data_IF_885644118579
#
_entry.id   IF_885644118579
#
_cell.length_a   1.000
_cell.length_b   1.000
_cell.length_c   1.000
_cell.angle_alpha   90.00
_cell.angle_beta   90.00
_cell.angle_gamma   90.00
#
_symmetry.space_group_name_H-M   'P 1'
#
loop_
_entity.id
_entity.type
_entity.pdbx_description
1 polymer ?
#
# COMPACT_ATOMS: atom_id res chain seq x y z
N UNK A 1 20.23 -15.52 -6.20
CA UNK A 1 19.30 -15.78 -5.18
C UNK A 1 20.43 -15.91 -3.94
N UNK A 2 21.50 -16.48 -3.88
CA UNK A 2 22.26 -16.53 -2.35
C UNK A 2 22.53 -15.25 -1.96
N UNK A 3 23.29 -14.08 -2.92
CA UNK A 3 23.59 -12.60 -2.72
C UNK A 3 22.29 -12.03 -1.96
N UNK A 4 21.02 -12.32 -2.18
CA UNK A 4 20.39 -11.62 -2.00
C UNK A 4 19.73 -12.18 -0.52
N UNK A 5 19.61 -13.15 0.06
CA UNK A 5 19.40 -14.31 1.15
C UNK A 5 20.80 -13.84 1.88
N UNK A 6 22.11 -13.61 1.89
CA UNK A 6 23.20 -13.12 2.38
C UNK A 6 22.88 -11.65 2.70
N UNK A 7 22.49 -10.54 1.93
CA UNK A 7 22.04 -9.35 2.36
C UNK A 7 20.56 -9.17 3.34
N UNK A 8 19.52 -9.89 2.91
CA UNK A 8 18.77 -9.61 4.03
C UNK A 8 18.83 -10.18 5.35
N UNK A 9 19.88 -11.61 5.24
CA UNK A 9 20.81 -11.33 6.50
C UNK A 9 21.42 -10.57 7.48
N UNK A 10 21.96 -9.60 6.29
CA UNK A 10 23.01 -8.77 6.89
C UNK A 10 22.36 -7.04 7.14
N UNK A 11 20.24 -7.31 6.71
CA UNK A 11 19.79 -6.30 7.10
C UNK A 11 19.00 -6.36 8.95
N UNK A 12 19.54 -7.55 9.09
CA UNK A 12 19.35 -7.38 11.26
C UNK A 12 20.76 -6.86 11.95
N UNK A 13 22.17 -7.06 11.01
CA UNK A 13 22.97 -7.16 11.69
C UNK A 13 23.20 -5.34 12.59
N UNK A 14 24.10 -5.51 13.44
CA UNK A 14 24.01 -4.68 14.60
C UNK A 14 24.60 -3.39 13.26
N UNK A 15 25.95 -3.57 13.09
CA UNK A 15 26.70 -2.64 12.55
C UNK A 15 25.83 -2.05 10.98
N UNK A 16 24.59 -2.75 10.65
CA UNK A 16 23.92 -2.29 9.50
C UNK A 16 23.12 -1.30 10.19
N UNK A 17 22.57 -1.71 11.37
CA UNK A 17 21.83 -1.20 11.86
C UNK A 17 22.42 0.20 12.07
N UNK A 18 23.33 0.46 13.03
CA UNK A 18 23.79 1.55 13.59
C UNK A 18 24.10 2.30 11.98
N UNK A 19 24.90 1.74 11.27
CA UNK A 19 24.66 3.12 10.21
C UNK A 19 23.67 3.53 9.82
N UNK A 20 22.36 2.93 9.43
CA UNK A 20 21.28 3.23 8.98
C UNK A 20 20.69 4.13 10.14
N UNK A 21 20.93 3.44 11.15
CA UNK A 21 20.49 5.31 12.66
C UNK A 21 20.83 6.20 12.75
N UNK A 22 22.44 6.15 11.98
CA UNK A 22 23.41 6.89 11.81
C UNK A 22 23.17 8.13 10.72
N UNK A 23 22.40 7.48 9.49
CA UNK A 23 22.32 8.32 8.32
C UNK A 23 20.48 8.73 8.35
N UNK A 24 19.67 8.21 9.11
CA UNK A 24 18.40 8.71 9.43
C UNK A 24 18.98 9.73 10.21
N UNK A 25 19.74 10.02 11.43
CA UNK A 25 20.06 11.08 11.88
C UNK A 25 20.31 12.01 11.24
N UNK A 26 21.05 11.85 10.28
CA UNK A 26 21.51 12.70 9.04
C UNK A 26 20.36 13.39 8.25
N UNK A 27 19.46 12.95 8.23
CA UNK A 27 18.09 13.73 7.58
C UNK A 27 17.75 12.59 6.49
N UNK A 28 18.74 11.66 5.78
CA UNK A 28 18.11 10.47 4.79
C UNK A 28 16.46 9.98 5.26
N UNK A 29 15.75 9.39 4.44
CA UNK A 29 14.85 8.68 4.10
C UNK A 29 15.42 7.44 4.40
N UNK A 30 14.49 6.69 5.09
CA UNK A 30 14.82 4.82 5.37
C UNK A 30 14.78 4.59 4.08
N UNK A 31 14.83 4.50 3.13
CA UNK A 31 14.74 4.01 1.44
C UNK A 31 16.54 4.08 1.52
N UNK A 32 16.89 5.88 1.62
CA UNK A 32 18.16 6.11 0.94
C UNK A 32 19.22 5.54 2.02
N UNK A 33 18.75 5.74 3.01
CA UNK A 33 20.02 5.84 4.43
C UNK A 33 20.08 4.08 4.39
N UNK A 34 19.04 3.14 4.44
CA UNK A 34 19.19 1.47 4.30
C UNK A 34 20.40 1.39 3.42
N UNK A 35 19.94 1.84 1.84
CA UNK A 35 20.79 1.07 0.80
C UNK A 35 22.26 1.74 1.20
N UNK A 36 22.58 2.98 1.81
CA UNK A 36 23.70 3.32 1.94
C UNK A 36 24.06 2.86 3.05
N UNK A 37 23.29 2.21 4.10
CA UNK A 37 24.18 1.10 5.01
C UNK A 37 24.71 -0.12 4.51
N UNK A 38 23.83 -0.61 3.42
CA UNK A 38 24.45 -1.97 2.78
C UNK A 38 24.87 -2.25 2.03
N UNK A 39 25.73 -0.70 1.46
CA UNK A 39 26.82 -0.83 0.24
C UNK A 39 26.43 -1.18 -0.46
N UNK A 40 25.18 -1.62 -0.85
CA UNK A 40 25.08 -1.93 -2.23
C UNK A 40 24.29 -1.05 -3.20
N UNK A 41 24.69 -0.69 -4.55
CA UNK A 41 24.02 0.45 -5.31
C UNK A 41 22.87 -0.16 -5.87
N UNK A 42 23.40 -1.58 -6.26
CA UNK A 42 22.67 -2.34 -7.46
C UNK A 42 20.65 -3.19 -6.93
N UNK A 43 20.54 -2.07 -5.47
CA UNK A 43 19.40 -2.73 -4.82
C UNK A 43 18.56 -1.27 -5.17
N UNK A 44 18.89 -0.15 -6.07
CA UNK A 44 17.80 0.63 -6.04
C UNK A 44 16.70 1.30 -6.66
N UNK A 45 15.79 -0.62 -6.29
CA UNK A 45 14.82 -0.18 -7.52
C UNK A 45 13.69 -0.61 -5.75
N UNK A 46 12.61 -0.39 -6.29
CA UNK A 46 11.70 -0.65 -5.26
C UNK A 46 11.10 -2.41 -5.19
N UNK A 47 11.61 -3.41 -6.13
CA UNK A 47 11.44 -4.32 -6.22
C UNK A 47 12.45 -4.91 -5.87
N UNK A 48 13.02 -4.58 -5.60
CA UNK A 48 14.64 -5.04 -4.93
C UNK A 48 15.04 -4.72 -3.52
N UNK A 49 14.00 -3.51 -2.98
CA UNK A 49 13.83 -3.66 -1.32
C UNK A 49 13.08 -4.75 -1.39
N UNK A 50 11.84 -4.34 -2.04
CA UNK A 50 10.70 -5.55 -1.36
C UNK A 50 10.92 -6.91 -1.20
N UNK A 51 11.59 -7.01 -2.55
CA UNK A 51 12.49 -8.70 -2.14
C UNK A 51 13.11 -9.67 -0.95
N UNK A 52 14.00 -7.76 -0.68
CA UNK A 52 14.91 -8.34 0.07
C UNK A 52 13.99 -8.48 1.67
N UNK A 53 12.87 -7.80 1.99
CA UNK A 53 11.84 -7.85 2.43
C UNK A 53 11.30 -9.13 3.18
N UNK A 54 10.82 -9.56 2.05
CA UNK A 54 10.43 -10.75 1.57
C UNK A 54 11.31 -11.77 2.15
N UNK A 55 12.51 -11.93 2.08
CA UNK A 55 13.33 -13.21 2.34
C UNK A 55 13.39 -13.24 3.95
N UNK A 56 13.69 -11.25 4.42
CA UNK A 56 13.60 -11.12 5.59
C UNK A 56 12.71 -11.88 6.25
N UNK A 57 11.67 -11.25 6.47
CA UNK A 57 10.28 -11.84 6.49
C UNK A 57 10.33 -13.34 6.93
N UNK A 58 10.46 -13.85 5.43
CA UNK A 58 10.64 -15.79 5.78
C UNK A 58 11.59 -16.42 6.43
N UNK A 59 13.03 -15.66 6.55
CA UNK A 59 14.07 -16.16 7.32
C UNK A 59 13.08 -15.95 8.86
N UNK A 60 12.51 -15.35 8.97
CA UNK A 60 11.79 -14.61 10.53
C UNK A 60 10.98 -16.03 10.78
N UNK A 61 9.88 -15.70 9.41
CA UNK A 61 8.89 -16.65 10.33
C UNK A 61 8.46 -17.79 9.07
N UNK A 62 9.28 -18.32 8.48
CA UNK A 62 9.24 -19.74 7.87
C UNK A 62 10.29 -19.99 7.17
N UNK A 63 11.67 -20.70 7.66
CA UNK A 63 12.43 -20.50 6.65
C UNK A 63 12.61 -21.33 5.95
N UNK A 64 11.63 -22.63 5.10
CA UNK A 64 11.52 -23.34 4.13
C UNK A 64 10.96 -22.95 2.95
N UNK A 65 10.43 -21.49 2.98
CA UNK A 65 10.39 -21.15 2.34
C UNK A 65 10.96 -21.10 1.09
N UNK A 66 10.46 -21.39 -0.21
CA UNK A 66 12.36 -21.23 -1.48
C UNK A 66 11.97 -19.73 -2.10
N UNK A 67 12.72 -18.93 -2.31
CA UNK A 67 12.53 -17.87 -2.92
C UNK A 67 12.78 -17.78 -4.64
N UNK A 68 12.22 -17.44 -6.03
CA UNK A 68 12.62 -17.61 -7.07
C UNK A 68 12.49 -16.19 -8.13
N UNK A 69 13.95 -15.45 -7.56
CA UNK A 69 13.81 -14.19 -8.17
C UNK A 69 13.70 -13.94 -9.79
N UNK A 70 12.85 -13.43 -10.28
CA UNK A 70 12.56 -13.42 -11.84
C UNK A 70 12.67 -11.62 -12.01
N UNK A 71 13.83 -11.65 -12.99
CA UNK A 71 14.19 -10.39 -13.50
C UNK A 71 13.03 -9.75 -14.30
N UNK A 72 12.89 -8.30 -13.86
CA UNK A 72 11.58 -7.67 -14.75
C UNK A 72 12.24 -6.87 -15.65
N UNK A 73 11.77 -7.19 -17.20
CA UNK A 73 12.20 -6.39 -18.52
C UNK A 73 11.47 -5.31 -18.44
N UNK A 74 10.79 -4.49 -18.15
CA UNK A 74 10.43 -2.78 -18.13
C UNK A 74 10.68 -1.97 -16.97
N UNK A 75 11.00 -0.87 -17.09
CA UNK A 75 11.63 0.04 -16.24
C UNK A 75 10.29 0.71 -14.95
N UNK A 76 10.50 0.76 -13.79
CA UNK A 76 9.67 0.54 -12.76
C UNK A 76 8.93 2.59 -12.35
N UNK A 77 10.17 3.22 -13.26
CA UNK A 77 9.63 5.11 -13.55
C UNK A 77 9.65 5.55 -14.69
N UNK A 78 9.48 4.79 -15.98
CA UNK A 78 9.21 5.11 -17.09
C UNK A 78 7.99 5.80 -17.33
N UNK A 79 7.90 6.63 -17.47
CA UNK A 79 6.53 7.70 -18.15
C UNK A 79 6.58 7.44 -19.73
N UNK A 80 7.38 6.68 -20.30
CA UNK A 80 7.45 6.06 -21.64
C UNK A 80 6.20 4.75 -22.01
N UNK A 81 5.25 5.92 -22.65
CA UNK A 81 4.46 4.69 -22.91
C UNK A 81 4.79 3.53 -24.17
N UNK A 82 6.27 3.85 -24.48
CA UNK A 82 6.91 3.09 -26.05
C UNK A 82 7.06 1.72 -25.84
N UNK A 83 6.64 1.11 -24.68
CA UNK A 83 7.27 -0.41 -24.15
C UNK A 83 5.99 -0.89 -23.90
N UNK A 84 6.32 -2.54 -24.50
CA UNK A 84 5.22 -3.36 -24.77
C UNK A 84 4.73 -3.62 -23.26
N UNK A 85 5.18 -3.30 -22.23
CA UNK A 85 4.82 -3.48 -20.67
C UNK A 85 5.00 -2.18 -19.81
N UNK A 86 3.99 -1.60 -19.90
CA UNK A 86 4.00 -0.28 -19.40
C UNK A 86 4.27 -0.09 -17.38
N UNK A 87 4.64 0.49 -16.91
CA UNK A 87 4.21 0.38 -15.42
C UNK A 87 2.54 1.19 -14.82
N UNK A 88 2.34 0.84 -13.80
CA UNK A 88 0.99 0.81 -13.23
C UNK A 88 0.43 2.45 -12.56
N UNK A 89 1.78 2.65 -13.02
CA UNK A 89 1.82 4.73 -12.65
C UNK A 89 1.45 5.31 -13.98
N UNK A 90 2.15 4.89 -14.97
CA UNK A 90 2.09 5.14 -16.37
C UNK A 90 0.56 4.87 -16.63
N UNK A 91 -0.04 3.29 -16.22
CA UNK A 91 -1.23 3.32 -16.85
C UNK A 91 -2.41 4.33 -16.26
N UNK A 92 -2.47 4.64 -14.59
CA UNK A 92 -3.38 5.34 -14.07
C UNK A 92 -3.40 7.02 -14.94
N UNK A 93 -1.70 7.60 -14.92
CA UNK A 93 -2.13 9.03 -15.79
C UNK A 93 -2.38 8.47 -17.02
N UNK A 94 -2.14 7.58 -17.64
CA UNK A 94 -3.02 7.45 -19.32
C UNK A 94 -4.26 7.89 -18.99
N UNK A 95 -5.29 6.70 -17.86
CA UNK A 95 -6.69 6.64 -17.19
C UNK A 95 -7.16 8.26 -17.26
N UNK A 96 -6.30 8.90 -16.79
CA UNK A 96 -6.73 10.40 -15.71
C UNK A 96 -6.47 11.30 -16.79
N UNK A 97 -5.33 11.35 -17.92
CA UNK A 97 -4.79 12.34 -18.36
C UNK A 97 -5.21 12.78 -19.80
N UNK A 98 -5.35 11.45 -20.45
CA UNK A 98 -5.63 11.41 -21.84
C UNK A 98 -6.76 11.56 -22.33
N UNK A 99 -7.03 11.93 -23.78
CA UNK A 99 -8.27 11.83 -24.40
C UNK A 99 -8.76 10.58 -24.49
N UNK A 100 -10.13 10.11 -24.50
CA UNK A 100 -10.06 8.97 -24.56
C UNK A 100 -10.28 7.74 -25.79
N UNK A 101 -9.61 8.36 -26.88
CA UNK A 101 -9.18 7.56 -28.28
C UNK A 101 -7.72 7.00 -28.00
N UNK A 102 -6.83 8.20 -27.52
CA UNK A 102 -5.85 7.99 -27.23
C UNK A 102 -5.47 6.95 -26.13
N UNK A 103 -6.36 6.49 -24.81
CA UNK A 103 -6.60 5.97 -23.91
C UNK A 103 -6.60 4.35 -24.40
N UNK A 104 -8.04 4.47 -25.18
CA UNK A 104 -8.57 3.21 -25.59
C UNK A 104 -7.36 2.79 -26.88
N UNK A 105 -6.63 3.01 -27.43
CA UNK A 105 -5.74 2.46 -28.19
C UNK A 105 -4.63 1.97 -27.88
N UNK A 106 -3.76 2.63 -26.84
CA UNK A 106 -3.04 2.65 -25.68
C UNK A 106 -3.41 1.11 -24.99
N UNK A 107 -4.51 1.14 -24.30
CA UNK A 107 -4.58 0.00 -23.35
C UNK A 107 -5.09 -1.64 -24.41
N UNK A 108 -5.24 -1.27 -25.79
CA UNK A 108 -5.47 -2.67 -26.49
C UNK A 108 -4.67 -2.83 -26.80
N UNK A 109 -3.62 -2.33 -27.04
CA UNK A 109 -2.31 -3.02 -27.27
C UNK A 109 -1.48 -3.38 -26.54
N UNK A 110 -2.00 -2.92 -25.42
CA UNK A 110 -0.71 -2.92 -24.18
C UNK A 110 -1.56 -4.34 -22.88
N UNK A 111 -2.77 -4.11 -22.64
CA UNK A 111 -3.61 -5.02 -21.69
C UNK A 111 -4.05 -6.11 -22.69
N UNK A 112 -3.60 -7.52 -21.81
CA UNK A 112 -4.40 -8.69 -21.99
C UNK A 112 -5.97 -8.77 -21.93
N UNK A 113 -6.57 -9.01 -23.00
CA UNK A 113 -8.21 -9.44 -23.50
C UNK A 113 -8.92 -9.38 -22.01
N UNK A 114 -8.81 -10.33 -21.36
CA UNK A 114 -9.60 -10.51 -20.19
C UNK A 114 -9.36 -9.22 -19.13
N UNK A 115 -8.35 -8.82 -19.32
CA UNK A 115 -8.17 -7.60 -18.05
C UNK A 115 -8.66 -6.28 -18.95
N UNK A 116 -8.63 -6.21 -20.00
CA UNK A 116 -8.91 -4.91 -21.00
C UNK A 116 -10.48 -5.00 -20.63
N UNK A 117 -11.71 -5.85 -21.03
CA UNK A 117 -12.71 -5.83 -20.77
C UNK A 117 -13.18 -5.25 -19.17
N UNK A 118 -12.68 -5.89 -18.21
CA UNK A 118 -13.43 -5.41 -16.73
C UNK A 118 -12.71 -4.01 -16.58
N UNK A 119 -11.14 -3.58 -17.10
CA UNK A 119 -11.27 -2.02 -17.50
C UNK A 119 -11.42 -1.37 -17.98
N UNK A 120 -12.26 -1.66 -18.97
CA UNK A 120 -12.97 -0.53 -19.84
C UNK A 120 -14.72 -0.43 -18.98
N UNK A 121 -15.02 -1.89 -18.91
CA UNK A 121 -16.18 -1.71 -18.24
C UNK A 121 -16.25 -0.26 -17.02
N UNK A 122 -14.93 -0.49 -15.97
CA UNK A 122 -15.15 -0.08 -14.97
C UNK A 122 -15.10 1.59 -15.64
N UNK A 123 -13.93 2.31 -16.13
CA UNK A 123 -13.73 3.26 -17.16
C UNK A 123 -14.74 3.69 -17.67
N UNK A 124 -15.57 2.60 -18.50
CA UNK A 124 -16.64 3.81 -19.19
C UNK A 124 -18.10 3.76 -18.32
N UNK A 125 -17.67 3.27 -16.82
CA UNK A 125 -19.08 3.45 -16.08
C UNK A 125 -18.52 4.60 -14.62
N UNK A 126 -17.83 4.96 -14.95
CA UNK A 126 -16.90 5.76 -13.71
C UNK A 126 -16.81 4.85 -12.49
N UNK A 127 -16.43 3.86 -12.43
CA UNK A 127 -16.14 3.01 -11.57
C UNK A 127 -14.46 2.97 -10.61
N UNK A 128 -14.11 4.47 -10.82
CA UNK A 128 -12.36 4.62 -10.40
C UNK A 128 -12.80 5.69 -9.53
N UNK A 129 -11.47 5.63 -8.57
CA UNK A 129 -11.34 6.61 -8.18
C UNK A 129 -10.76 8.55 -8.38
N UNK A 130 -11.30 9.03 -7.65
CA UNK A 130 -11.31 10.66 -7.66
C UNK A 130 -10.23 11.16 -6.57
N UNK A 131 -8.63 11.16 -6.71
CA UNK A 131 -8.02 11.43 -6.00
C UNK A 131 -8.19 13.02 -5.20
N UNK A 132 -9.07 13.95 -5.35
CA UNK A 132 -9.48 14.92 -5.00
C UNK A 132 -9.88 14.49 -3.94
N UNK A 133 -10.99 13.57 -4.09
CA UNK A 133 -12.15 13.35 -2.66
C UNK A 133 -10.87 13.11 -1.31
N UNK A 134 -10.59 11.90 -1.87
CA UNK A 134 -9.56 11.83 -0.76
C UNK A 134 -8.44 12.79 -0.27
N UNK A 135 -7.97 13.31 -1.10
CA UNK A 135 -7.08 14.50 -0.78
C UNK A 135 -8.14 15.93 -0.19
N UNK A 136 -9.21 16.01 0.07
CA UNK A 136 -10.14 17.09 0.73
C UNK A 136 -10.37 16.52 2.39
N UNK A 137 -10.69 14.52 2.23
CA UNK A 137 -10.98 14.39 3.26
C UNK A 137 -9.43 13.95 4.22
N UNK A 138 -8.27 14.00 3.48
CA UNK A 138 -7.02 13.65 4.87
C UNK A 138 -6.78 15.42 4.75
N UNK A 139 -7.31 16.60 4.09
CA UNK A 139 -7.21 17.86 4.43
C UNK A 139 -8.25 18.15 5.28
N UNK A 140 -9.44 17.91 5.84
CA UNK A 140 -10.17 18.37 6.53
C UNK A 140 -10.24 17.22 7.63
N UNK A 141 -9.36 16.37 7.89
CA UNK A 141 -9.18 15.82 8.96
C UNK A 141 -7.97 16.18 9.45
N UNK A 142 -7.03 16.93 8.65
CA UNK A 142 -5.41 17.82 9.23
C UNK A 142 -5.76 18.74 9.93
N UNK A 143 -6.68 19.09 9.37
CA UNK A 143 -7.07 20.50 9.89
C UNK A 143 -8.22 20.84 11.36
N UNK A 144 -8.20 19.59 11.77
CA UNK A 144 -8.82 19.15 12.88
C UNK A 144 -8.49 18.43 14.03
N UNK A 145 -7.06 18.08 13.47
CA UNK A 145 -6.38 17.81 14.50
C UNK A 145 -6.10 18.67 15.12
N UNK A 146 -5.10 18.21 16.68
CA UNK A 146 -3.63 18.88 17.57
C UNK A 146 -2.84 18.25 17.32
N UNK A 147 -1.58 18.88 17.95
CA UNK A 147 -0.29 18.17 17.69
C UNK A 147 -0.47 16.63 18.27
N UNK A 148 -0.79 16.70 19.77
CA UNK A 148 -1.17 15.77 20.78
C UNK A 148 -1.77 14.83 20.14
N UNK A 149 -2.84 14.90 19.39
CA UNK A 149 -3.64 13.76 18.44
C UNK A 149 -2.95 13.31 17.65
N UNK A 150 -1.65 14.30 16.96
CA UNK A 150 -0.99 14.07 15.65
C UNK A 150 -0.24 12.82 15.73
N UNK A 151 0.21 13.08 17.05
CA UNK A 151 1.23 12.12 17.55
C UNK A 151 1.33 10.67 17.60
N UNK A 152 0.11 10.67 17.85
CA UNK A 152 -0.97 8.98 18.34
C UNK A 152 -0.55 8.23 17.17
N UNK A 153 -0.38 8.57 16.09
CA UNK A 153 -0.48 8.37 14.74
C UNK A 153 1.05 7.67 14.01
N UNK A 154 0.87 6.71 12.96
CA UNK A 154 2.45 6.04 12.34
C UNK A 154 2.90 7.36 11.76
N UNK A 155 5.03 7.36 11.92
CA UNK A 155 5.33 7.74 11.19
C UNK A 155 4.90 10.02 11.70
N UNK A 156 3.80 10.27 12.65
CA UNK A 156 4.09 11.59 13.11
C UNK A 156 4.73 11.29 14.81
N UNK A 157 6.67 11.57 14.12
CA UNK A 157 7.34 11.63 15.05
C UNK A 157 8.54 12.99 14.93
N UNK A 158 9.21 13.73 15.75
CA UNK A 158 10.10 14.50 15.91
C UNK A 158 9.93 15.71 15.27
N UNK A 159 8.41 16.31 15.85
CA UNK A 159 7.94 17.60 15.49
C UNK A 159 7.25 17.99 14.20
N UNK A 160 7.10 16.71 13.20
CA UNK A 160 6.23 16.69 12.34
C UNK A 160 4.63 17.08 12.34
N UNK A 161 4.43 16.47 13.59
CA UNK A 161 2.77 17.39 13.78
C UNK A 161 2.23 18.78 13.50
N UNK A 162 3.29 19.79 14.13
CA UNK A 162 3.97 21.28 13.49
C UNK A 162 3.80 21.32 12.47
N UNK A 163 4.65 20.82 11.69
CA UNK A 163 4.86 21.15 10.27
C UNK A 163 3.60 20.46 9.20
N UNK A 164 3.17 19.77 9.71
CA UNK A 164 1.37 19.03 9.18
C UNK A 164 0.43 19.88 9.04
N UNK A 165 0.58 20.90 10.73
CA UNK A 165 -0.96 21.52 10.82
C UNK A 165 -0.77 22.70 10.57
N UNK A 166 0.60 23.52 10.45
CA UNK A 166 0.57 24.62 9.49
C UNK A 166 0.97 24.07 7.95
N UNK A 167 1.10 23.43 7.38
CA UNK A 167 0.71 23.02 5.86
C UNK A 167 -0.96 22.72 5.42
N UNK A 168 -1.38 21.98 6.86
CA UNK A 168 -2.47 21.72 6.51
C UNK A 168 -3.65 23.67 6.30
N UNK A 169 -2.95 24.93 6.69
CA UNK A 169 -3.44 25.95 6.30
C UNK A 169 -3.33 26.17 5.00
N UNK A 170 -2.97 25.19 4.39
CA UNK A 170 -2.70 25.69 2.46
C UNK A 170 -4.46 25.44 2.15
N UNK A 171 -4.50 25.95 0.32
CA UNK A 171 -5.97 25.57 0.26
C UNK A 171 -6.26 24.37 -0.29
N UNK A 172 -5.28 23.76 -0.88
CA UNK A 172 -5.42 22.06 -0.98
C UNK A 172 -4.20 20.95 -0.12
N UNK A 173 -4.53 19.87 -0.39
CA UNK A 173 -3.69 18.87 -0.14
C UNK A 173 -2.52 18.58 -0.16
N UNK A 174 -2.82 19.17 -1.75
CA UNK A 174 -1.36 18.71 -3.08
C UNK A 174 -0.34 20.11 -2.38
N UNK A 175 -0.55 21.52 -2.23
CA UNK A 175 -0.28 22.54 -1.76
C UNK A 175 0.49 22.33 -0.69
N UNK A 176 -0.23 21.58 0.22
CA UNK A 176 0.12 21.05 1.84
C UNK A 176 1.12 20.26 1.81
N UNK A 177 1.21 19.30 1.15
CA UNK A 177 2.23 18.32 0.66
C UNK A 177 3.29 18.82 0.17
N UNK A 178 3.45 19.61 -0.66
CA UNK A 178 4.52 20.34 -1.33
C UNK A 178 5.52 21.38 0.06
N UNK A 179 4.83 22.14 0.74
CA UNK A 179 5.00 22.62 2.25
C UNK A 179 6.11 21.45 3.45
N UNK A 180 5.57 20.14 3.07
CA UNK A 180 5.69 19.34 4.13
C UNK A 180 7.22 18.72 3.85
N UNK A 181 7.16 17.77 2.30
CA UNK A 181 7.92 17.34 1.48
C UNK A 181 9.53 17.85 1.39
N UNK A 182 9.96 16.99 1.86
CA UNK A 182 11.77 17.54 1.99
C UNK A 182 12.28 15.74 1.58
N UNK A 183 13.98 16.29 1.55
CA UNK A 183 15.01 14.86 1.50
C UNK A 183 14.20 13.21 2.59
N UNK A 184 13.89 13.94 4.20
CA UNK A 184 13.24 12.84 4.79
C UNK A 184 11.93 12.91 4.79
N UNK A 185 11.04 13.40 4.30
CA UNK A 185 10.09 13.17 4.10
C UNK A 185 9.31 13.23 2.66
N UNK A 186 9.46 11.87 2.10
CA UNK A 186 9.61 11.60 0.65
C UNK A 186 7.93 11.76 0.70
N UNK A 187 6.73 12.06 -0.71
CA UNK A 187 5.56 11.92 -0.98
C UNK A 187 5.35 10.67 -0.66
N UNK A 188 5.52 9.30 -0.79
CA UNK A 188 5.25 8.27 -0.41
C UNK A 188 4.92 7.91 1.07
N UNK A 189 6.25 8.61 1.76
CA UNK A 189 5.68 8.55 3.41
C UNK A 189 5.01 9.49 3.55
N UNK A 190 4.51 10.80 2.92
CA UNK A 190 3.30 11.83 3.55
C UNK A 190 2.08 10.92 3.29
N UNK A 191 1.67 10.20 2.14
CA UNK A 191 0.60 9.59 1.56
C UNK A 191 0.70 8.46 2.23
N UNK A 192 1.45 8.14 2.84
CA UNK A 192 0.88 7.06 3.90
C UNK A 192 0.70 7.57 5.29
N UNK A 193 1.19 8.39 5.94
CA UNK A 193 0.99 9.27 7.08
C UNK A 193 -0.90 9.61 6.97
N UNK A 194 -1.12 10.32 5.60
CA UNK A 194 -2.27 10.75 5.26
C UNK A 194 -2.91 9.22 5.33
N UNK A 195 -2.90 8.20 4.86
CA UNK A 195 -3.68 6.89 5.14
C UNK A 195 -4.06 6.71 6.69
N UNK A 196 -2.93 7.12 7.33
CA UNK A 196 -2.48 6.13 8.68
C UNK A 196 -3.90 7.19 9.37
N UNK A 197 -3.78 8.21 9.20
CA UNK A 197 -4.28 9.61 9.88
C UNK A 197 -6.66 8.98 8.98
N UNK A 198 -6.51 9.00 8.09
CA UNK A 198 -7.89 8.41 7.34
C UNK A 198 -8.03 7.42 7.94
N UNK A 199 -7.69 6.61 8.24
CA UNK A 199 -7.77 4.87 9.00
C UNK A 199 -7.85 5.25 10.34
N UNK A 200 -7.76 6.23 11.32
CA UNK A 200 -7.29 5.74 12.51
C UNK A 200 -6.04 4.65 13.11
N UNK A 201 -5.15 4.25 12.59
CA UNK A 201 -4.14 3.55 12.72
C UNK A 201 -3.16 4.17 13.48
N UNK A 202 -3.11 4.41 14.24
CA UNK A 202 -2.19 4.54 15.85
C UNK A 202 -0.67 3.76 15.69
N UNK A 203 -0.05 4.23 16.56
CA UNK A 203 1.31 3.89 16.93
C UNK A 203 1.30 2.16 17.70
N UNK A 204 0.38 2.53 18.57
CA UNK A 204 0.19 1.46 19.33
C UNK A 204 -0.74 0.13 18.76
N UNK A 205 -1.24 0.31 17.97
CA UNK A 205 -2.22 -0.62 17.08
C UNK A 205 -0.80 -1.10 15.88
N UNK A 206 -0.56 -0.68 15.05
CA UNK A 206 0.65 -0.76 14.26
C UNK A 206 1.60 -1.95 15.00
N UNK A 207 2.45 -1.27 16.30
CA UNK A 207 3.35 -2.32 16.82
C UNK A 207 2.72 -3.55 17.46
N UNK A 208 1.58 -3.83 17.72
CA UNK A 208 0.87 -4.75 18.21
C UNK A 208 0.92 -5.79 16.66
N UNK A 209 0.27 -5.55 15.89
CA UNK A 209 0.18 -5.83 14.57
C UNK A 209 1.39 -6.49 13.78
N UNK A 210 2.25 -5.33 14.37
CA UNK A 210 3.78 -6.21 13.32
C UNK A 210 4.45 -6.95 14.42
N UNK A 211 4.38 -7.47 15.61
CA UNK A 211 4.37 -8.46 17.09
C UNK A 211 3.56 -9.81 16.20
N UNK A 212 2.12 -9.69 16.28
CA UNK A 212 1.09 -10.92 16.49
C UNK A 212 1.02 -11.40 14.87
N UNK A 213 0.94 -10.32 13.84
CA UNK A 213 0.82 -10.69 12.63
C UNK A 213 -0.70 -10.72 12.09
N UNK A 214 -0.61 -11.38 11.14
CA UNK A 214 -2.05 -11.04 10.77
C UNK A 214 -2.88 -11.95 11.57
N UNK A 215 -4.26 -11.53 11.72
CA UNK A 215 -5.25 -12.03 12.79
C UNK A 215 -6.20 -13.32 11.98
N UNK A 216 -6.30 -13.28 10.34
CA UNK A 216 -6.98 -13.84 9.66
C UNK A 216 -5.99 -13.74 7.83
N UNK A 217 -6.97 -14.64 6.76
CA UNK A 217 -7.44 -14.57 5.84
C UNK A 217 -7.83 -14.13 5.41
N UNK A 218 -8.20 -13.25 4.64
CA UNK A 218 -9.90 -12.58 3.68
C UNK A 218 -9.93 -13.67 2.39
N UNK A 219 -10.68 -13.80 2.22
CA UNK A 219 -11.26 -14.56 0.63
C UNK A 219 -11.73 -14.11 0.12
N UNK A 220 -10.83 -13.80 -1.30
CA UNK A 220 -11.36 -12.57 -2.31
C UNK A 220 -11.86 -13.28 -3.49
N UNK A 221 -10.67 -14.05 -3.83
CA UNK A 221 -11.54 -15.06 -5.33
C UNK A 221 -10.83 -16.16 -4.86
N UNK A 222 -11.22 -17.58 -5.53
CA UNK A 222 -10.88 -19.17 -5.65
C UNK A 222 -11.01 -19.22 -6.73
N UNK A 223 -10.45 -20.55 -7.38
CA UNK A 223 -10.47 -21.64 -8.38
C UNK A 223 -10.85 -23.17 -8.45
N UNK A 224 -10.83 -23.89 -9.08
CA UNK A 224 -11.05 -25.56 -8.90
C UNK A 224 -9.74 -25.79 -8.05
N UNK A 225 -8.37 -25.30 -8.75
CA UNK A 225 -7.44 -25.66 -7.88
C UNK A 225 -7.52 -24.96 -5.98
N UNK A 226 -7.63 -24.25 -6.14
CA UNK A 226 -7.69 -22.88 -4.51
C UNK A 226 -9.02 -23.45 -3.90
N UNK A 227 -9.99 -24.27 -4.70
CA UNK A 227 -11.01 -24.59 -3.63
C UNK A 227 -10.97 -25.98 -2.82
N UNK A 228 -9.60 -26.50 -3.50
CA UNK A 228 -9.35 -27.92 -3.31
C UNK A 228 -8.15 -27.54 -1.94
N UNK A 229 -7.38 -26.61 -2.19
CA UNK A 229 -6.47 -26.23 -1.32
C UNK A 229 -6.93 -25.54 0.15
N UNK A 230 -7.96 -24.78 -0.41
CA UNK A 230 -8.85 -24.14 1.19
C UNK A 230 -9.60 -25.39 2.19
N UNK A 231 -9.32 -26.34 1.66
CA UNK A 231 -10.46 -27.50 2.78
C UNK A 231 -9.33 -28.12 3.38
N UNK A 232 -7.93 -27.60 3.13
CA UNK A 232 -6.89 -27.74 4.33
C UNK A 232 -6.99 -27.23 5.72
N UNK A 233 -6.03 -27.52 6.73
CA UNK A 233 -5.73 -26.69 8.04
C UNK A 233 -4.87 -25.44 7.43
N UNK A 234 -5.42 -24.74 8.35
CA UNK A 234 -5.00 -23.02 8.12
C UNK A 234 -4.66 -22.42 9.59
N UNK A 235 -3.63 -21.71 9.82
CA UNK A 235 -3.07 -21.44 11.05
C UNK A 235 -3.88 -20.67 11.29
N UNK A 236 -4.47 -19.39 10.93
CA UNK A 236 -5.56 -18.32 10.88
C UNK A 236 -6.48 -18.53 10.14
N UNK A 237 -7.76 -17.71 11.20
CA UNK A 237 -9.19 -18.13 10.43
C UNK A 237 -9.45 -17.64 9.11
N UNK A 238 -9.86 -18.04 7.98
CA UNK A 238 -10.66 -17.78 6.78
C UNK A 238 -11.71 -17.26 6.63
N UNK A 239 -11.72 -15.95 6.64
CA UNK A 239 -12.57 -15.36 6.14
C UNK A 239 -13.30 -15.40 4.99
N UNK A 240 -14.52 -16.14 4.89
CA UNK A 240 -14.92 -16.22 4.25
C UNK A 240 -16.44 -14.75 3.74
N UNK A 241 -17.23 -15.73 4.68
CA UNK A 241 -18.27 -14.33 4.98
C UNK A 241 -18.09 -12.98 5.73
N UNK A 242 -17.58 -11.92 5.42
CA UNK A 242 -17.38 -10.64 6.27
C UNK A 242 -18.41 -10.16 7.07
N UNK A 243 -19.50 -10.78 7.35
CA UNK A 243 -20.35 -10.50 8.62
C UNK A 243 -19.89 -11.69 9.73
N UNK A 244 -19.34 -12.39 9.23
CA UNK A 244 -19.01 -13.76 10.69
C UNK A 244 -17.35 -13.43 11.19
N UNK A 245 -17.27 -12.37 10.34
CA UNK A 245 -15.24 -12.20 10.78
C UNK A 245 -15.18 -11.95 12.28
N UNK A 246 -16.23 -10.83 13.59
CA UNK A 246 -16.43 -10.24 14.37
C UNK A 246 -16.44 -11.85 15.34
N UNK A 247 -17.13 -12.54 14.56
CA UNK A 247 -17.54 -13.85 16.11
C UNK A 247 -16.24 -14.58 15.99
N UNK A 248 -15.29 -14.73 14.86
CA UNK A 248 -13.96 -15.90 14.75
C UNK A 248 -12.99 -14.86 15.16
N UNK A 249 -12.68 -13.39 15.62
CA UNK A 249 -11.52 -12.72 15.55
C UNK A 249 -11.37 -12.47 17.15
N UNK A 250 -10.32 -12.46 17.18
CA UNK A 250 -10.04 -12.11 18.64
C UNK A 250 -10.01 -10.51 18.57
N UNK A 251 -9.33 -9.32 19.73
CA UNK A 251 -9.55 -8.48 19.68
C UNK A 251 -8.87 -7.66 18.93
N UNK A 252 -7.15 -8.33 18.46
CA UNK A 252 -6.47 -7.21 17.79
C UNK A 252 -7.11 -7.39 15.94
N UNK A 253 -7.09 -8.91 15.73
CA UNK A 253 -8.27 -9.05 14.63
C UNK A 253 -9.64 -8.04 14.07
N UNK A 254 -10.11 -7.94 15.02
CA UNK A 254 -11.53 -7.02 15.43
C UNK A 254 -11.10 -5.34 14.96
N UNK A 255 -10.21 -5.25 15.62
CA UNK A 255 -9.38 -4.00 15.55
C UNK A 255 -8.90 -4.12 13.32
N UNK A 256 -8.18 -4.81 13.05
CA UNK A 256 -7.88 -5.08 11.72
C UNK A 256 -9.04 -4.93 10.98
N UNK A 257 -9.86 -5.88 11.23
CA UNK A 257 -11.55 -6.49 10.25
C UNK A 257 -11.66 -4.85 10.02
N UNK A 258 -11.65 -3.68 11.41
CA UNK A 258 -12.79 -2.65 11.26
C UNK A 258 -11.73 -1.46 10.51
N UNK A 259 -10.34 -1.55 10.63
CA UNK A 259 -9.80 -1.03 9.31
C UNK A 259 -9.89 -1.09 8.41
N UNK A 260 -10.15 -2.72 7.40
CA UNK A 260 -9.92 -3.02 5.97
C UNK A 260 -11.40 -2.60 5.93
N UNK A 261 -12.71 -2.73 6.77
CA UNK A 261 -13.81 -2.45 6.28
C UNK A 261 -14.07 -0.62 6.31
N UNK A 262 -12.99 -0.16 6.98
CA UNK A 262 -13.38 1.43 7.01
C UNK A 262 -12.27 1.69 5.47
N UNK A 263 -11.61 1.27 5.02
CA UNK A 263 -10.46 0.98 4.09
C UNK A 263 -11.25 1.19 2.11
N UNK A 264 -12.08 0.13 2.41
CA UNK A 264 -13.22 0.16 1.78
C UNK A 264 -14.08 1.01 1.01
N UNK A 265 -15.04 1.57 2.79
CA UNK A 265 -15.90 2.76 2.90
C UNK A 265 -15.86 3.48 2.55
N UNK A 266 -14.25 4.39 2.58
CA UNK A 266 -13.36 5.07 2.66
C UNK A 266 -12.97 5.72 0.93
N UNK A 267 -13.12 4.31 0.20
CA UNK A 267 -12.03 3.86 -1.13
C UNK A 267 -13.80 4.38 -2.11
N UNK A 268 -14.97 3.69 -1.41
CA UNK A 268 -15.77 3.79 -2.24
C UNK A 268 -16.15 5.57 -2.04
N UNK A 269 -16.10 6.39 -0.92
CA UNK A 269 -16.50 7.85 -1.37
C UNK A 269 -15.68 8.41 -2.10
N UNK A 270 -14.67 7.86 -2.63
CA UNK A 270 -13.81 8.14 -3.62
C UNK A 270 -13.89 8.11 -4.85
N UNK A 271 -15.00 7.27 -5.33
CA UNK A 271 -15.24 7.26 -7.08
C UNK A 271 -15.93 8.46 -7.60
N UNK A 272 -15.37 8.57 -9.09
CA UNK A 272 -16.07 8.88 -9.94
C UNK A 272 -17.82 8.88 -9.86
N UNK A 273 -18.30 7.84 -10.36
CA UNK A 273 -19.66 7.15 -10.22
C UNK A 273 -19.83 7.29 -8.77
N UNK A 274 -21.01 8.28 -8.35
CA UNK A 274 -21.74 8.55 -7.40
C UNK A 274 -22.56 6.87 -6.52
N UNK A 275 -23.02 6.00 -7.66
CA UNK A 275 -23.87 5.16 -7.54
C UNK A 275 -23.19 4.32 -7.00
N UNK A 276 -21.71 4.14 -7.08
CA UNK A 276 -20.75 3.46 -6.65
C UNK A 276 -20.22 3.48 -4.99
N UNK A 277 -20.74 5.24 -4.63
CA UNK A 277 -19.69 5.28 -2.90
C UNK A 277 -20.81 5.00 -1.62
N UNK A 278 -21.64 3.71 -1.76
CA UNK A 278 -22.23 3.15 -1.15
C UNK A 278 -21.23 2.21 -0.02
N UNK A 279 -21.22 2.44 0.96
CA UNK A 279 -20.68 1.87 2.11
C UNK A 279 -20.76 0.47 2.86
N UNK A 280 -20.11 -0.42 2.85
CA UNK A 280 -20.39 -1.60 3.64
C UNK A 280 -20.22 -2.35 2.50
N UNK A 281 -19.85 -2.17 1.64
CA UNK A 281 -19.68 -3.51 0.13
C UNK A 281 -19.12 -4.61 0.69
N UNK A 282 -18.48 -4.91 1.82
CA UNK A 282 -17.19 -5.86 2.04
C UNK A 282 -18.57 -7.09 2.23
N UNK A 283 -20.12 -6.35 3.10
CA UNK A 283 -21.28 -7.52 3.89
C UNK A 283 -21.56 -8.13 2.21
N UNK A 284 -21.69 -7.22 1.52
CA UNK A 284 -22.44 -7.87 0.06
C UNK A 284 -21.16 -8.44 -0.60
N UNK A 285 -20.28 -8.55 -0.59
CA UNK A 285 -18.88 -8.95 -1.25
C UNK A 285 -19.13 -10.58 -1.01
N UNK A 286 -19.22 -11.49 -2.28
CA UNK A 286 -19.16 -12.59 -2.23
C UNK A 286 -18.09 -13.17 -2.91
N UNK A 287 -17.03 -13.82 -2.41
CA UNK A 287 -15.57 -14.55 -3.23
C UNK A 287 -15.99 -15.02 -3.85
N UNK A 288 -15.12 -14.37 -5.24
CA UNK A 288 -15.73 -14.44 -6.86
C UNK A 288 -14.26 -15.92 -7.01
N UNK A 289 -15.36 -16.82 -7.43
CA UNK A 289 -15.21 -18.01 -8.13
C UNK A 289 -14.88 -18.03 -9.59
N UNK A 290 -13.62 -17.92 -10.07
CA UNK A 290 -12.83 -18.17 -10.99
C UNK A 290 -12.98 -19.27 -11.82
N UNK A 291 -13.52 -19.71 -12.80
CA UNK A 291 -13.94 -21.18 -13.25
C UNK A 291 -12.56 -21.36 -14.66
#
# INVERSE_FOLDING_TARGET
>A
LNQLIHMAKRMDCESTQNELRNYLNEGMSYGTAFRKALGSESLSTPNALLGLEYIRAALKYYQNLEYIPIQRTSDHHNHNFNQELPSGTALRHLITTANPLDMCSTLQSTIPTPILDDMMHRITNDDYVDYNRYYNMVHMLSRRMNANELERFVDFTEGIEHLWLKAAQQPSWESAIEQIKSKRYTYARLQRMGAYLTLGVTKDLINIAMQDGPQYARLLAFNDRGRQWLRTEHDIPLIQKWAKAPTQLNNLGKSMHHIDTLATDIQALCFHNKGKRIGHTDYTYTPQYIK
#
